data_IF_852154593643
#
_entry.id   IF_852154593643
#
_cell.length_a   1.000
_cell.length_b   1.000
_cell.length_c   1.000
_cell.angle_alpha   90.00
_cell.angle_beta   90.00
_cell.angle_gamma   90.00
#
_symmetry.space_group_name_H-M   'P 1'
#
loop_
_entity.id
_entity.type
_entity.pdbx_description
1 polymer ?
#
# COMPACT_ATOMS: atom_id res chain seq x y z
N UNK A 1 37.44 14.96 18.90
CA UNK A 1 35.87 13.99 18.57
C UNK A 1 35.80 13.54 17.41
N UNK A 2 36.25 12.07 16.49
CA UNK A 2 35.61 11.67 15.39
C UNK A 2 34.50 11.85 15.47
N UNK A 3 33.59 12.43 14.82
CA UNK A 3 32.49 12.33 14.55
C UNK A 3 32.04 11.09 13.25
N UNK A 4 31.65 10.01 14.08
CA UNK A 4 32.00 8.67 13.28
C UNK A 4 30.67 9.13 12.00
N UNK A 5 30.92 9.41 11.03
CA UNK A 5 29.84 9.36 9.98
C UNK A 5 28.97 8.16 9.54
N UNK A 6 28.37 8.34 10.52
CA UNK A 6 27.00 7.04 10.09
C UNK A 6 26.80 7.01 8.77
N UNK A 7 26.96 5.53 8.23
CA UNK A 7 26.69 4.88 6.79
C UNK A 7 25.02 4.81 6.68
N UNK A 8 24.80 6.35 6.80
CA UNK A 8 23.19 5.66 6.51
C UNK A 8 22.46 5.50 5.03
N UNK A 9 23.67 5.46 4.89
CA UNK A 9 22.95 4.82 2.96
C UNK A 9 22.99 3.16 3.38
N UNK A 10 24.05 2.57 4.25
CA UNK A 10 24.19 1.22 4.82
C UNK A 10 22.86 1.09 5.99
N UNK A 11 22.48 2.27 6.42
CA UNK A 11 21.47 1.76 7.35
C UNK A 11 19.90 1.64 7.13
N UNK A 12 19.31 2.98 5.27
CA UNK A 12 18.64 2.60 5.25
C UNK A 12 18.54 1.39 3.99
N UNK A 13 19.38 0.27 3.64
CA UNK A 13 19.56 -0.59 2.63
C UNK A 13 18.76 -1.34 3.49
N UNK A 14 19.39 -1.82 5.14
CA UNK A 14 18.93 -2.53 6.52
C UNK A 14 17.44 -2.72 6.33
N UNK A 15 17.27 -0.96 6.68
CA UNK A 15 15.66 -0.27 6.60
C UNK A 15 14.54 -1.61 5.78
N UNK A 16 15.41 -0.92 4.62
CA UNK A 16 14.16 -1.32 2.99
C UNK A 16 14.02 -2.79 3.04
N UNK A 17 15.33 -3.33 3.59
CA UNK A 17 15.53 -5.07 3.35
C UNK A 17 14.37 -5.77 4.39
N UNK A 18 15.08 -4.72 5.70
CA UNK A 18 13.90 -5.91 6.86
C UNK A 18 12.41 -5.68 6.58
N UNK A 19 12.24 -4.34 6.12
CA UNK A 19 10.80 -4.02 5.55
C UNK A 19 10.27 -4.88 4.68
N UNK A 20 10.96 -5.19 3.45
CA UNK A 20 10.55 -6.29 2.63
C UNK A 20 10.69 -7.40 2.86
N UNK A 21 11.09 -8.09 3.56
CA UNK A 21 11.21 -9.25 4.48
C UNK A 21 9.93 -9.63 5.57
N UNK A 22 9.76 -8.26 6.22
CA UNK A 22 8.42 -8.39 7.33
C UNK A 22 7.06 -8.28 6.49
N UNK A 23 7.11 -7.65 5.43
CA UNK A 23 6.13 -7.38 4.87
C UNK A 23 5.84 -8.74 3.71
N UNK A 24 6.48 -9.08 2.91
CA UNK A 24 6.42 -10.51 2.62
C UNK A 24 6.19 -11.34 3.22
N UNK A 25 7.01 -11.51 4.56
CA UNK A 25 6.69 -12.66 5.53
C UNK A 25 4.95 -12.75 5.94
N UNK A 26 4.43 -11.12 6.17
CA UNK A 26 3.09 -11.30 6.56
C UNK A 26 2.24 -11.23 5.13
N UNK A 27 2.79 -11.36 4.07
CA UNK A 27 2.03 -11.48 2.92
C UNK A 27 1.78 -13.10 2.80
N UNK A 28 2.86 -13.72 3.00
CA UNK A 28 2.82 -15.22 3.04
C UNK A 28 1.66 -15.99 4.03
N UNK A 29 1.93 -15.35 5.15
CA UNK A 29 1.06 -15.86 6.59
C UNK A 29 -0.26 -15.31 6.04
N UNK A 30 -0.64 -14.43 5.78
CA UNK A 30 -2.18 -13.97 5.27
C UNK A 30 -2.63 -14.84 4.02
N UNK A 31 -1.60 -15.55 3.36
CA UNK A 31 -2.00 -16.44 2.38
C UNK A 31 -2.39 -18.16 2.94
N UNK A 32 -1.67 -17.91 3.82
CA UNK A 32 -1.77 -19.62 4.11
C UNK A 32 -2.82 -19.92 5.67
N UNK A 33 -2.91 -18.32 6.41
CA UNK A 33 -3.77 -18.59 7.18
C UNK A 33 -5.22 -17.98 7.22
N UNK A 34 -4.89 -17.06 6.62
CA UNK A 34 -6.57 -16.09 6.53
C UNK A 34 -7.28 -17.15 5.70
N UNK A 35 -7.43 -17.82 4.96
CA UNK A 35 -8.70 -18.43 4.15
C UNK A 35 -9.17 -19.51 5.25
N UNK A 36 -9.03 -19.60 6.34
CA UNK A 36 -9.73 -20.27 7.61
C UNK A 36 -9.77 -19.70 8.55
N UNK A 37 -9.24 -18.43 9.03
CA UNK A 37 -9.75 -17.82 9.88
C UNK A 37 -10.72 -16.86 9.94
N UNK A 38 -11.40 -16.59 11.09
CA UNK A 38 -12.42 -15.67 11.66
C UNK A 38 -11.80 -14.25 11.20
N UNK A 39 -12.68 -12.94 10.43
CA UNK A 39 -12.28 -11.91 10.19
C UNK A 39 -13.53 -11.31 10.95
N UNK A 40 -12.88 -9.79 11.01
CA UNK A 40 -13.80 -8.54 11.11
C UNK A 40 -13.92 -7.95 10.01
N UNK A 41 -15.20 -7.31 9.88
CA UNK A 41 -15.56 -6.43 8.81
C UNK A 41 -16.08 -5.04 8.77
N UNK A 42 -15.57 -4.19 9.00
CA UNK A 42 -16.18 -2.30 9.24
C UNK A 42 -17.97 -2.34 8.36
N UNK A 43 -18.71 -2.40 9.06
CA UNK A 43 -20.13 -2.10 8.84
C UNK A 43 -20.67 -0.53 9.30
N UNK A 44 -21.31 0.39 8.40
CA UNK A 44 -21.74 1.14 8.98
C UNK A 44 -23.16 1.24 10.16
N UNK A 45 -23.41 1.09 11.22
CA UNK A 45 -24.26 1.38 12.15
C UNK A 45 -25.69 1.19 11.88
N UNK A 46 -26.15 2.04 11.04
CA UNK A 46 -27.10 2.73 10.53
C UNK A 46 -28.03 1.71 9.32
N UNK A 47 -26.68 0.52 8.54
CA UNK A 47 -26.93 -0.55 7.58
C UNK A 47 -26.48 -1.83 8.48
N UNK A 48 -26.01 -1.74 9.41
CA UNK A 48 -26.26 -3.46 10.50
C UNK A 48 -27.72 -3.52 10.87
N UNK A 49 -27.99 -4.10 9.46
CA UNK A 49 -29.32 -4.77 9.92
C UNK A 49 -29.78 -5.49 11.61
N UNK A 50 -30.50 -4.46 11.81
CA UNK A 50 -31.06 -4.79 13.06
C UNK A 50 -30.33 -4.26 14.59
N UNK A 51 -29.50 -4.02 14.56
CA UNK A 51 -28.66 -3.12 15.34
C UNK A 51 -29.06 -1.58 15.73
N UNK A 52 -29.37 -0.54 15.04
CA UNK A 52 -30.06 0.56 14.62
C UNK A 52 -31.35 0.58 14.38
N UNK A 53 -32.17 -0.65 14.43
CA UNK A 53 -33.42 -0.59 14.69
C UNK A 53 -34.67 -0.23 14.97
N UNK A 54 -35.63 0.52 14.73
CA UNK A 54 -36.37 1.68 15.37
C UNK A 54 -36.85 0.84 16.81
N UNK A 55 -36.73 1.34 17.88
CA UNK A 55 -37.11 1.28 19.25
C UNK A 55 -36.05 0.36 20.10
N UNK A 56 -34.27 0.01 19.66
CA UNK A 56 -33.51 -0.36 20.35
C UNK A 56 -32.65 1.00 21.29
N UNK A 57 -32.75 2.23 20.90
CA UNK A 57 -32.30 3.29 21.60
C UNK A 57 -33.00 3.61 22.60
N UNK A 58 -32.48 3.98 23.93
CA UNK A 58 -32.98 4.96 24.84
C UNK A 58 -33.45 6.36 23.95
N UNK A 59 -34.47 6.62 24.58
CA UNK A 59 -34.92 8.13 24.24
C UNK A 59 -34.15 9.07 24.37
N UNK A 60 -33.91 10.04 23.48
CA UNK A 60 -32.54 10.80 23.22
C UNK A 60 -31.14 10.55 22.44
N UNK A 61 -31.40 9.40 22.40
CA UNK A 61 -30.00 9.10 21.63
C UNK A 61 -30.20 8.72 20.45
N UNK A 62 -29.36 9.22 19.33
CA UNK A 62 -29.62 8.85 17.86
C UNK A 62 -28.24 8.55 17.42
N UNK A 63 -28.26 7.22 16.21
CA UNK A 63 -27.00 6.80 16.03
C UNK A 63 -26.37 7.95 14.95
N UNK A 64 -24.80 8.08 15.09
CA UNK A 64 -24.45 9.07 14.10
C UNK A 64 -24.19 8.40 12.87
N UNK A 65 -24.68 8.87 11.55
CA UNK A 65 -24.28 8.03 10.06
C UNK A 65 -23.08 7.78 10.31
N UNK A 66 -21.67 8.34 10.70
CA UNK A 66 -20.52 7.91 10.58
C UNK A 66 -20.20 6.90 12.12
N UNK A 67 -21.22 6.45 12.55
CA UNK A 67 -20.89 5.42 13.51
C UNK A 67 -20.62 3.88 12.47
N UNK A 68 -19.58 3.31 12.76
CA UNK A 68 -19.01 1.86 11.92
C UNK A 68 -18.80 0.63 13.35
N UNK A 69 -19.66 -0.46 13.04
CA UNK A 69 -19.26 -1.50 13.99
C UNK A 69 -18.69 -2.88 13.76
N UNK A 70 -18.24 -3.48 14.07
CA UNK A 70 -17.40 -4.73 13.60
C UNK A 70 -18.24 -5.74 13.16
N UNK A 71 -18.73 -6.06 12.16
CA UNK A 71 -19.12 -7.30 12.23
C UNK A 71 -18.00 -8.67 12.16
N UNK A 72 -18.05 -9.71 13.00
CA UNK A 72 -17.68 -10.68 12.84
C UNK A 72 -18.11 -12.28 12.07
N UNK A 73 -17.46 -12.44 10.86
CA UNK A 73 -17.41 -13.46 9.83
C UNK A 73 -16.74 -15.05 10.49
N UNK A 74 -17.41 -15.58 11.45
CA UNK A 74 -17.15 -16.92 12.48
C UNK A 74 -16.65 -18.05 11.52
N UNK A 75 -17.57 -18.55 10.42
CA UNK A 75 -16.91 -19.42 9.34
C UNK A 75 -17.35 -18.70 7.75
N UNK A 76 -16.06 -18.22 7.71
CA UNK A 76 -16.13 -17.42 6.33
C UNK A 76 -15.84 -18.72 5.36
N UNK A 77 -16.45 -18.52 4.18
CA UNK A 77 -17.24 -19.60 2.91
C UNK A 77 -15.62 -18.78 2.01
N UNK A 78 -15.25 -20.00 1.16
CA UNK A 78 -13.86 -19.69 0.52
C UNK A 78 -13.94 -18.21 -0.52
N UNK A 79 -15.07 -18.14 -0.48
CA UNK A 79 -15.31 -16.78 -1.73
C UNK A 79 -15.41 -15.70 -0.55
N UNK A 80 -15.68 -15.59 0.47
CA UNK A 80 -15.43 -14.67 1.48
C UNK A 80 -14.14 -14.07 2.05
N UNK A 81 -13.55 -15.51 2.21
CA UNK A 81 -12.16 -15.36 2.47
C UNK A 81 -11.30 -14.70 1.53
N UNK A 82 -11.76 -15.46 -0.07
CA UNK A 82 -10.95 -14.60 -1.13
C UNK A 82 -10.61 -13.70 -1.41
N UNK A 83 -12.17 -12.63 -1.25
CA UNK A 83 -12.95 -11.66 -1.10
C UNK A 83 -12.25 -10.62 -0.38
N UNK A 84 -12.02 -11.02 1.15
CA UNK A 84 -11.18 -10.17 2.57
C UNK A 84 -9.73 -10.28 2.10
N UNK A 85 -9.25 -11.51 1.33
CA UNK A 85 -7.63 -11.55 1.33
C UNK A 85 -7.72 -10.07 0.02
N UNK A 86 -8.68 -10.27 -0.79
CA UNK A 86 -8.52 -9.11 -2.41
C UNK A 86 -8.97 -7.63 -1.67
N UNK A 87 -9.56 -7.71 -0.35
CA UNK A 87 -9.63 -6.21 0.22
C UNK A 87 -7.97 -5.43 1.08
N UNK A 88 -6.65 -6.33 0.63
CA UNK A 88 -5.52 -5.83 1.19
C UNK A 88 -4.31 -6.29 0.21
N UNK A 89 -4.41 -7.57 -0.67
CA UNK A 89 -3.48 -7.85 -1.02
C UNK A 89 -3.13 -6.99 -2.15
N UNK A 90 -3.50 -6.00 -3.44
CA UNK A 90 -3.32 -5.70 -3.99
C UNK A 90 -2.34 -4.75 -3.86
N UNK A 91 -2.26 -3.86 -2.60
CA UNK A 91 -1.63 -2.74 -1.92
C UNK A 91 -0.61 -3.86 -1.27
N UNK A 92 -0.50 -5.04 -1.14
CA UNK A 92 0.72 -5.54 -0.25
C UNK A 92 1.78 -5.82 -1.07
N UNK A 93 1.15 -6.05 -2.78
CA UNK A 93 1.83 -6.20 -3.76
C UNK A 93 2.85 -5.28 -3.82
N UNK A 94 1.61 -3.83 -4.37
CA UNK A 94 2.61 -2.44 -4.48
C UNK A 94 3.44 -1.89 -3.51
N UNK A 95 3.20 -2.78 -2.56
CA UNK A 95 4.28 -1.56 -1.33
C UNK A 95 5.61 -2.72 -1.25
N UNK A 96 5.42 -4.29 -1.59
CA UNK A 96 6.31 -5.35 -2.03
C UNK A 96 7.24 -4.66 -3.09
N UNK A 97 6.58 -4.52 -4.47
CA UNK A 97 7.02 -3.75 -5.23
C UNK A 97 8.00 -2.54 -5.31
N UNK A 98 7.65 -1.33 -4.56
CA UNK A 98 8.08 -0.20 -4.44
C UNK A 98 9.47 -0.85 -3.17
N UNK A 99 9.12 -1.36 -2.20
CA UNK A 99 10.41 -1.70 -1.50
C UNK A 99 11.75 -2.39 -2.31
N UNK A 100 10.87 -3.37 -3.01
CA UNK A 100 12.14 -3.81 -4.19
C UNK A 100 12.72 -2.99 -4.80
N UNK A 101 12.12 -2.02 -5.49
CA UNK A 101 12.86 -1.30 -6.24
C UNK A 101 14.00 -0.51 -5.59
N UNK A 102 13.27 0.27 -4.34
CA UNK A 102 13.88 1.15 -3.17
C UNK A 102 15.15 0.53 -3.21
N UNK A 103 15.51 -0.54 -2.71
CA UNK A 103 16.25 -1.30 -2.02
C UNK A 103 17.56 -1.99 -3.56
N UNK A 104 17.09 -1.69 -4.57
CA UNK A 104 17.59 -2.27 -5.67
C UNK A 104 18.67 -0.72 -5.98
N UNK A 105 17.36 0.72 -6.36
CA UNK A 105 18.07 1.57 -6.37
C UNK A 105 19.27 2.32 -4.91
N UNK A 106 18.80 1.83 -3.89
CA UNK A 106 20.02 2.15 -3.22
C UNK A 106 21.10 1.26 -2.82
N UNK A 107 20.89 0.07 -3.11
CA UNK A 107 22.39 -1.17 -3.52
C UNK A 107 22.97 -0.56 -4.58
N UNK A 108 22.78 -0.27 -5.63
CA UNK A 108 23.12 0.53 -7.01
C UNK A 108 24.13 1.72 -6.07
N UNK A 109 23.67 2.49 -5.27
CA UNK A 109 23.97 3.65 -5.42
C UNK A 109 25.12 3.41 -4.28
N UNK A 110 25.22 2.39 -3.10
CA UNK A 110 26.02 1.94 -2.13
C UNK A 110 27.45 1.39 -2.98
N UNK A 111 26.92 1.02 -3.93
CA UNK A 111 28.54 0.36 -5.06
C UNK A 111 29.10 1.22 -6.17
N UNK A 112 28.58 2.23 -6.30
CA UNK A 112 29.15 2.84 -6.96
C UNK A 112 28.25 4.23 -7.23
N UNK A 113 28.30 4.86 -8.37
CA UNK A 113 27.82 6.25 -8.86
C UNK A 113 26.54 5.98 -8.35
N UNK A 114 25.49 7.12 -7.91
CA UNK A 114 24.08 6.99 -8.06
C UNK A 114 23.56 7.53 -9.08
N UNK A 115 24.55 8.42 -10.31
CA UNK A 115 24.00 9.57 -11.12
C UNK A 115 24.46 8.04 -12.72
N UNK A 116 23.15 6.92 -12.75
CA UNK A 116 23.31 6.14 -13.97
C UNK A 116 21.94 5.85 -14.32
N UNK A 117 22.03 5.70 -15.86
CA UNK A 117 20.94 5.35 -16.79
C UNK A 117 20.10 4.14 -15.87
N UNK A 118 20.69 3.27 -14.97
CA UNK A 118 20.07 2.29 -14.57
C UNK A 118 19.29 2.61 -13.63
N UNK A 119 19.42 3.44 -12.91
CA UNK A 119 19.19 4.33 -11.73
C UNK A 119 17.96 5.32 -12.09
N UNK A 120 17.98 5.47 -13.06
CA UNK A 120 17.21 6.57 -13.88
C UNK A 120 16.01 5.85 -14.34
N UNK A 121 15.27 4.46 -15.12
CA UNK A 121 14.75 3.54 -14.99
C UNK A 121 14.08 3.21 -14.00
N UNK A 122 15.02 2.81 -12.90
CA UNK A 122 14.19 2.19 -11.47
C UNK A 122 13.48 3.29 -10.89
N UNK A 123 13.62 5.03 -11.48
CA UNK A 123 13.40 5.81 -10.26
C UNK A 123 12.10 6.01 -11.39
N UNK A 124 12.02 5.88 -12.46
CA UNK A 124 10.76 6.35 -13.44
C UNK A 124 9.37 4.55 -13.18
N UNK A 125 10.23 3.36 -12.91
CA UNK A 125 9.73 2.34 -13.01
C UNK A 125 8.81 2.51 -11.62
N UNK A 126 9.48 2.72 -10.44
CA UNK A 126 8.76 3.37 -9.23
C UNK A 126 7.87 3.48 -9.20
N UNK A 127 7.84 5.10 -10.09
CA UNK A 127 6.61 6.21 -10.20
C UNK A 127 6.23 5.71 -10.50
N UNK A 128 6.13 4.97 -12.03
CA UNK A 128 5.02 4.41 -12.40
C UNK A 128 4.36 3.07 -12.13
N UNK A 129 5.18 2.52 -11.22
CA UNK A 129 4.50 1.00 -10.23
C UNK A 129 3.04 1.88 -9.03
N UNK A 130 4.04 3.62 -8.40
CA UNK A 130 3.24 3.67 -7.11
C UNK A 130 2.23 4.00 -8.77
N UNK A 131 1.33 5.20 -9.40
CA UNK A 131 1.13 5.52 -9.93
C UNK A 131 -0.54 4.42 -10.40
N UNK A 132 0.57 3.72 -11.01
CA UNK A 132 -0.88 2.87 -12.13
C UNK A 132 -0.94 1.67 -11.42
N UNK A 133 0.06 0.67 -10.03
CA UNK A 133 -0.09 0.04 -9.07
C UNK A 133 -1.02 0.06 -7.98
N UNK A 134 -0.84 1.27 -7.35
CA UNK A 134 -1.53 1.84 -6.50
C UNK A 134 -3.28 2.23 -6.41
N UNK A 135 -3.73 2.96 -7.95
CA UNK A 135 -4.71 3.15 -8.54
C UNK A 135 -5.58 2.09 -8.79
N UNK A 136 -5.01 0.73 -9.26
CA UNK A 136 -5.49 -0.58 -9.76
C UNK A 136 -5.66 -0.93 -8.62
N UNK A 137 -4.66 -1.34 -7.31
CA UNK A 137 -4.91 -1.41 -6.10
C UNK A 137 -5.97 -1.02 -5.24
N UNK A 138 -6.28 0.61 -5.04
CA UNK A 138 -7.42 0.93 -4.71
C UNK A 138 -8.78 0.52 -4.83
N UNK A 139 -8.62 0.31 -6.33
CA UNK A 139 -9.90 0.11 -7.51
C UNK A 139 -10.58 -1.33 -7.13
N UNK A 140 -9.36 -2.03 -6.83
CA UNK A 140 -9.66 -3.97 -6.81
C UNK A 140 -10.50 -4.08 -5.19
N UNK A 141 -9.22 -3.33 -4.19
CA UNK A 141 -9.62 -3.20 -2.97
C UNK A 141 -11.18 -2.84 -2.39
N UNK A 142 -11.50 -1.59 -3.22
CA UNK A 142 -12.75 -1.37 -3.14
C UNK A 142 -13.68 -1.97 -3.83
N UNK A 143 -13.61 -2.72 -4.63
CA UNK A 143 -15.05 -3.16 -5.38
C UNK A 143 -14.50 -4.69 -4.39
N UNK A 144 -13.83 -5.46 -4.23
CA UNK A 144 -13.76 -6.69 -3.12
C UNK A 144 -14.12 -6.46 -2.17
N UNK A 145 -14.20 -5.10 -1.36
CA UNK A 145 -14.81 -4.71 -0.38
C UNK A 145 -16.40 -4.10 -0.45
N UNK A 146 -16.56 -3.86 -1.21
CA UNK A 146 -18.20 -3.76 -2.21
C UNK A 146 -18.69 -4.94 -2.22
N UNK A 147 -18.54 -6.21 -2.61
CA UNK A 147 -18.56 -7.47 -2.93
C UNK A 147 -18.97 -8.51 -1.49
N UNK A 148 -17.79 -8.08 -0.58
CA UNK A 148 -17.72 -8.54 0.90
C UNK A 148 -19.09 -7.77 1.91
N UNK A 149 -19.50 -7.15 2.08
CA UNK A 149 -20.39 -6.06 2.54
C UNK A 149 -21.77 -6.26 2.22
N UNK A 150 -21.61 -6.53 0.96
CA UNK A 150 -22.99 -6.46 0.16
C UNK A 150 -24.50 -7.49 0.73
N UNK A 151 -23.81 -8.68 1.07
CA UNK A 151 -24.77 -9.63 1.81
C UNK A 151 -24.98 -8.86 2.88
N UNK A 152 -24.82 -7.93 3.82
CA UNK A 152 -24.72 -7.59 5.21
C UNK A 152 -25.47 -6.61 5.17
N UNK A 153 -25.46 -5.49 4.26
CA UNK A 153 -25.89 -4.20 4.26
C UNK A 153 -27.04 -3.82 3.52
N UNK A 154 -28.10 -3.13 3.82
CA UNK A 154 -28.82 -2.50 3.19
C UNK A 154 -28.45 -1.11 2.70
N UNK A 155 -28.17 -0.81 1.49
CA UNK A 155 -27.92 -0.10 1.25
C UNK A 155 -26.15 0.44 0.45
N UNK A 156 -26.02 1.33 -0.86
CA UNK A 156 -24.60 1.36 -0.75
C UNK A 156 -23.40 2.04 0.41
N UNK A 157 -22.83 0.98 0.17
CA UNK A 157 -21.48 0.94 0.74
C UNK A 157 -20.41 1.82 0.36
N UNK A 158 -19.44 2.33 0.69
CA UNK A 158 -18.33 2.88 0.65
C UNK A 158 -18.11 4.40 0.39
N UNK A 159 -16.92 4.72 -0.10
CA UNK A 159 -16.21 6.01 -0.51
C UNK A 159 -15.25 5.98 -0.84
N UNK A 160 -15.23 6.39 -2.48
CA UNK A 160 -14.02 6.04 -3.34
C UNK A 160 -12.71 7.29 -2.25
N UNK A 161 -11.90 6.48 -1.35
CA UNK A 161 -10.77 7.58 -0.92
C UNK A 161 -9.67 7.27 -1.91
N UNK A 162 -9.03 8.05 -2.39
CA UNK A 162 -7.71 8.26 -3.16
C UNK A 162 -6.84 8.51 -2.06
N UNK A 163 -5.77 7.09 -2.33
CA UNK A 163 -4.85 6.77 -1.26
C UNK A 163 -3.18 8.07 -1.40
N UNK A 164 -3.58 8.47 -2.24
CA UNK A 164 -2.53 9.13 -2.67
C UNK A 164 -1.64 9.07 -3.61
N UNK A 165 -1.14 7.51 -3.71
CA UNK A 165 -0.21 7.18 -4.82
C UNK A 165 0.40 7.77 -5.39
N UNK A 166 -0.57 8.79 -6.53
CA UNK A 166 0.19 9.29 -7.55
C UNK A 166 0.75 10.60 -6.94
N UNK A 167 0.76 10.96 -5.95
CA UNK A 167 1.48 12.32 -5.54
C UNK A 167 2.93 11.59 -5.46
N UNK A 168 2.88 10.48 -4.71
CA UNK A 168 4.39 10.04 -4.67
C UNK A 168 4.71 9.22 -5.66
N UNK A 169 4.42 8.66 -6.47
CA UNK A 169 4.84 8.55 -7.64
C UNK A 169 5.14 9.78 -8.93
N UNK A 170 4.46 10.78 -8.77
CA UNK A 170 5.04 12.07 -9.27
C UNK A 170 6.07 12.50 -8.89
N UNK A 171 6.41 12.48 -7.49
CA UNK A 171 7.46 12.71 -6.91
C UNK A 171 8.63 11.98 -7.55
N UNK A 172 8.30 10.51 -7.51
CA UNK A 172 9.81 9.95 -8.07
C UNK A 172 9.86 9.84 -9.52
N UNK A 173 9.06 10.21 -10.21
CA UNK A 173 9.53 10.78 -11.56
C UNK A 173 9.99 12.06 -11.99
N UNK A 174 9.47 12.94 -10.93
CA UNK A 174 10.37 14.43 -11.45
C UNK A 174 11.97 14.00 -10.60
N UNK A 175 12.08 13.49 -9.78
CA UNK A 175 13.48 12.38 -8.89
C UNK A 175 13.74 12.07 -10.36
N UNK A 176 13.45 11.20 -11.18
CA UNK A 176 14.25 10.46 -11.60
C UNK A 176 14.66 11.35 -13.24
N UNK A 177 14.07 12.54 -13.71
CA UNK A 177 13.90 13.64 -14.31
C UNK A 177 15.38 14.17 -13.77
N UNK A 178 15.88 14.86 -12.45
CA UNK A 178 17.01 15.45 -11.69
C UNK A 178 18.33 13.99 -11.94
N UNK A 179 18.16 13.45 -11.63
CA UNK A 179 18.82 12.15 -12.03
C UNK A 179 19.27 12.11 -13.48
N UNK A 180 18.35 12.09 -14.26
CA UNK A 180 18.71 12.00 -15.68
C UNK A 180 19.94 13.42 -16.16
N UNK A 181 19.32 14.47 -15.71
CA UNK A 181 20.52 15.97 -15.69
C UNK A 181 21.44 15.53 -15.42
N UNK A 182 21.41 15.24 -14.14
CA UNK A 182 22.86 14.47 -13.63
C UNK A 182 23.58 13.69 -14.20
N UNK A 183 22.93 12.43 -14.86
CA UNK A 183 23.59 11.13 -15.75
C UNK A 183 24.44 12.44 -17.09
N UNK A 184 23.54 13.31 -17.25
CA UNK A 184 24.19 13.97 -18.89
C UNK A 184 25.39 14.86 -18.58
N UNK A 185 25.06 15.83 -16.98
CA UNK A 185 26.08 16.47 -16.79
C UNK A 185 27.40 15.76 -16.56
N UNK A 186 27.49 14.08 -16.33
CA UNK A 186 28.25 13.68 -15.88
C UNK A 186 29.44 13.23 -16.95
N UNK A 187 28.58 12.76 -18.16
CA UNK A 187 29.12 12.64 -19.52
C UNK A 187 29.63 14.05 -20.26
N UNK A 188 29.05 14.98 -19.86
CA UNK A 188 29.65 16.15 -20.25
C UNK A 188 30.77 16.51 -19.60
N UNK A 189 31.33 16.07 -18.36
CA UNK A 189 32.47 16.39 -17.77
C UNK A 189 33.45 15.35 -18.24
N UNK A 190 33.11 14.08 -18.22
CA UNK A 190 34.20 12.65 -18.50
C UNK A 190 34.59 13.28 -20.12
N UNK A 191 33.99 14.35 -20.33
CA UNK A 191 34.83 14.09 -21.82
C UNK A 191 35.48 15.48 -22.52
N UNK A 192 35.68 16.14 -21.49
CA UNK A 192 36.34 17.44 -21.14
C UNK A 192 37.71 16.99 -21.04
N UNK A 193 37.99 16.08 -20.15
CA UNK A 193 39.08 15.20 -19.40
C UNK A 193 40.11 14.58 -20.70
#
# INVERSE_FOLDING_TARGET
MRVTRLDWLGLLWFGLVGGLVFTGAGTLFQLTVAPSAAFTVWVPLDQAGGLAGPGRLPDGVSVQPSAQVRALVEEPTAAQSLLHMATSLPTKCVVIAMLFLLVRIVREARRGDPFTAGNVRLLRLLGLTLIAGGMAADAVEEVAYRALVAPIVDGPVGGFFWSGWWLCGIAFLAIAEVFKRGVRMRVELDGVI
#
